data_IF_288989107015
#
_entry.id   IF_288989107015
#
_cell.length_a   1.000
_cell.length_b   1.000
_cell.length_c   1.000
_cell.angle_alpha   90.00
_cell.angle_beta   90.00
_cell.angle_gamma   90.00
#
_symmetry.space_group_name_H-M   'P 1'
#
loop_
_entity.id
_entity.type
_entity.pdbx_description
1 polymer ?
#
# COMPACT_ATOMS: atom_id res chain seq x y z
N UNK A 1 4.95 -9.66 6.01
CA UNK A 1 4.91 -8.88 5.56
C UNK A 1 3.92 -7.80 6.58
N UNK A 2 3.77 -7.74 8.15
CA UNK A 2 3.04 -6.94 8.43
C UNK A 2 2.96 -5.56 8.85
N UNK A 3 4.13 -5.36 8.31
CA UNK A 3 4.48 -3.96 8.81
C UNK A 3 4.22 -3.14 7.05
N UNK A 4 4.18 -3.63 6.15
CA UNK A 4 3.65 -3.62 4.68
C UNK A 4 2.53 -3.34 4.57
N UNK A 5 1.28 -3.69 5.28
CA UNK A 5 0.18 -3.57 4.95
C UNK A 5 0.14 -2.03 5.93
N UNK A 6 0.62 -2.13 7.12
CA UNK A 6 0.38 -1.02 8.60
C UNK A 6 1.02 0.08 7.00
N UNK A 7 2.20 0.46 6.50
CA UNK A 7 2.70 1.58 5.80
C UNK A 7 1.80 1.67 4.89
N UNK A 8 1.40 0.65 3.80
CA UNK A 8 0.52 1.15 2.87
C UNK A 8 -0.96 2.18 3.54
N UNK A 9 -1.48 1.86 4.73
CA UNK A 9 -2.13 2.20 5.49
C UNK A 9 -2.08 3.91 5.85
N UNK A 10 -0.90 3.91 6.02
CA UNK A 10 -0.39 4.81 6.99
C UNK A 10 -0.29 6.06 5.38
N UNK A 11 0.25 5.69 4.15
CA UNK A 11 0.43 6.62 3.12
C UNK A 11 -0.63 6.63 2.93
N UNK A 12 -2.04 5.81 2.76
CA UNK A 12 -3.01 5.97 1.88
C UNK A 12 -4.20 7.26 3.06
N UNK A 13 -3.95 7.12 4.27
CA UNK A 13 -4.50 7.92 5.53
C UNK A 13 -3.94 9.33 5.25
N UNK A 14 -2.40 9.59 4.86
CA UNK A 14 -1.88 10.55 4.61
C UNK A 14 -2.11 11.48 3.52
N UNK A 15 -3.10 11.28 2.73
CA UNK A 15 -3.12 11.38 1.39
C UNK A 15 -4.97 11.60 1.41
N UNK A 16 -5.76 11.09 2.62
CA UNK A 16 -7.08 11.55 2.70
C UNK A 16 -7.79 10.15 2.07
N UNK A 17 -7.09 9.45 1.51
CA UNK A 17 -7.69 8.50 0.47
C UNK A 17 -8.47 7.02 1.15
N UNK A 18 -9.33 7.03 0.94
CA UNK A 18 -10.56 5.73 1.54
C UNK A 18 -9.87 4.40 0.49
N UNK A 19 -10.13 3.30 0.69
CA UNK A 19 -9.68 2.43 0.45
C UNK A 19 -10.46 2.30 -0.96
N UNK A 20 -11.36 2.80 -1.30
CA UNK A 20 -12.06 2.42 -2.85
C UNK A 20 -11.51 3.34 -3.54
N UNK A 21 -10.97 4.74 -3.27
CA UNK A 21 -9.70 5.53 -4.14
C UNK A 21 -8.86 4.90 -4.49
N UNK A 22 -7.97 4.60 -3.29
CA UNK A 22 -6.70 4.10 -3.65
C UNK A 22 -6.51 2.59 -4.47
N UNK A 23 -7.78 1.85 -4.31
CA UNK A 23 -8.23 0.78 -5.32
C UNK A 23 -8.26 1.49 -6.79
N UNK A 24 -8.96 2.15 -7.14
CA UNK A 24 -9.66 2.67 -8.48
C UNK A 24 -8.24 3.22 -8.90
N UNK A 25 -7.18 4.49 -7.69
CA UNK A 25 -6.15 4.71 -8.52
C UNK A 25 -4.72 3.40 -8.93
N UNK A 26 -5.17 2.26 -8.47
CA UNK A 26 -4.43 1.33 -8.52
C UNK A 26 -4.49 0.34 -9.87
N UNK A 27 -5.85 1.28 -10.01
CA UNK A 27 -6.68 -0.02 -11.34
C UNK A 27 -7.04 -1.30 -11.15
N UNK A 28 -7.61 -1.31 -9.59
CA UNK A 28 -8.61 -2.36 -9.23
C UNK A 28 -10.06 -1.78 -9.14
N UNK A 29 -11.06 -2.39 -9.78
CA UNK A 29 -12.42 -2.48 -9.41
C UNK A 29 -13.01 -3.21 -8.03
N UNK A 30 -12.26 -3.49 -7.25
CA UNK A 30 -12.79 -3.66 -5.76
C UNK A 30 -11.86 -3.44 -4.43
N UNK A 31 -12.24 -2.76 -3.80
CA UNK A 31 -11.37 -1.92 -2.64
C UNK A 31 -10.63 -3.58 -1.84
N UNK A 32 -11.35 -4.78 -2.05
CA UNK A 32 -11.31 -5.61 -0.84
C UNK A 32 -9.91 -6.10 -1.12
N UNK A 33 -8.89 -6.11 -2.18
CA UNK A 33 -7.98 -6.58 -2.73
C UNK A 33 -7.06 -5.98 -1.39
N UNK A 34 -6.81 -4.62 -2.29
CA UNK A 34 -6.27 -3.54 -0.86
C UNK A 34 -6.66 -3.46 0.41
N UNK A 35 -8.07 -3.51 1.11
CA UNK A 35 -7.85 -4.14 2.36
C UNK A 35 -7.54 -5.20 2.54
N UNK A 36 -7.40 -6.16 2.35
CA UNK A 36 -6.78 -7.61 2.51
C UNK A 36 -4.96 -7.33 2.90
N UNK A 37 -4.64 -6.60 1.93
CA UNK A 37 -3.05 -6.57 2.29
C UNK A 37 -3.18 -5.52 3.43
N UNK A 38 -3.63 -4.28 3.95
CA UNK A 38 -3.53 -3.34 4.74
C UNK A 38 -3.73 -4.00 6.22
N UNK A 39 -4.42 -4.91 5.92
CA UNK A 39 -4.74 -6.06 7.44
C UNK A 39 -3.67 -7.19 6.95
N UNK A 40 -3.03 -6.78 6.27
CA UNK A 40 -1.73 -8.57 6.52
C UNK A 40 -2.44 -9.90 5.71
N UNK A 41 -3.61 -9.48 5.96
CA UNK A 41 -3.79 -11.01 4.92
C UNK A 41 -3.61 -11.82 3.85
N UNK A 42 -3.24 -10.61 2.74
CA UNK A 42 -2.68 -10.99 1.80
C UNK A 42 -1.41 -10.54 0.72
N UNK A 43 -0.32 -10.97 0.72
CA UNK A 43 0.57 -10.34 0.37
C UNK A 43 0.76 -9.48 -0.95
N UNK A 44 1.19 -8.17 -1.32
CA UNK A 44 1.26 -7.73 -2.26
C UNK A 44 2.08 -8.23 -4.04
N UNK A 45 1.81 -7.77 -4.61
CA UNK A 45 2.37 -8.59 -6.17
C UNK A 45 3.43 -7.42 -6.30
N UNK A 46 4.49 -7.97 -6.59
CA UNK A 46 5.64 -6.96 -7.53
C UNK A 46 5.11 -5.58 -7.84
N UNK A 47 4.32 -6.01 -9.26
CA UNK A 47 3.97 -4.72 -9.51
C UNK A 47 3.04 -3.82 -8.93
N UNK A 48 1.99 -4.55 -7.55
CA UNK A 48 1.69 -3.85 -7.02
C UNK A 48 2.57 -2.75 -6.23
N UNK A 49 3.04 -3.26 -5.50
CA UNK A 49 4.56 -2.97 -4.59
C UNK A 49 5.48 -1.48 -5.40
N UNK A 50 5.28 -1.79 -6.87
CA UNK A 50 6.29 -0.81 -7.86
C UNK A 50 4.87 0.28 -8.33
N UNK A 51 3.49 0.37 -8.18
CA UNK A 51 2.14 1.06 -8.28
C UNK A 51 2.37 2.34 -7.28
N UNK A 52 2.65 1.48 -5.75
CA UNK A 52 2.38 1.80 -4.23
C UNK A 52 3.62 2.90 -4.24
N UNK A 53 5.26 2.40 -4.63
CA UNK A 53 5.77 3.27 -4.71
C UNK A 53 5.89 4.53 -5.14
N UNK A 54 5.74 4.17 -6.61
CA UNK A 54 5.24 5.42 -7.36
C UNK A 54 4.28 6.72 -7.15
N UNK A 55 2.97 5.75 -6.49
CA UNK A 55 1.72 6.89 -6.35
C UNK A 55 1.91 7.55 -5.03
N UNK A 56 2.38 6.84 -4.02
CA UNK A 56 3.24 8.00 -2.59
C UNK A 56 4.35 8.84 -3.06
N UNK A 57 5.40 8.35 -3.89
CA UNK A 57 6.57 8.65 -3.94
C UNK A 57 7.29 8.47 -2.38
N UNK A 58 7.28 6.82 -2.90
CA UNK A 58 8.12 6.35 -1.72
C UNK A 58 9.15 4.92 -2.09
N UNK A 59 10.13 5.07 -1.86
CA UNK A 59 11.05 3.68 -2.67
C UNK A 59 10.57 2.36 -2.17
N UNK A 60 10.77 1.40 -2.61
CA UNK A 60 10.02 -0.34 -2.42
C UNK A 60 10.91 -0.55 -1.08
N UNK A 61 12.20 -0.15 -0.84
CA UNK A 61 12.67 -0.22 0.29
C UNK A 61 12.38 -0.05 1.49
N UNK A 62 11.34 0.91 1.03
CA UNK A 62 10.70 1.75 2.42
C UNK A 62 9.48 1.01 3.01
N UNK A 63 9.00 0.35 1.70
CA UNK A 63 7.68 -0.88 1.82
C UNK A 63 7.86 -1.82 2.11
N UNK A 64 8.74 -2.26 1.49
CA UNK A 64 9.30 -3.71 2.01
C UNK A 64 10.25 -4.25 3.50
N UNK A 65 11.24 -3.60 3.32
CA UNK A 65 12.26 -3.36 4.95
C UNK A 65 11.35 -3.51 5.82
N UNK A 66 10.63 -3.84 7.15
CA UNK A 66 10.15 -3.79 8.11
C UNK A 66 10.83 -2.85 8.86
N UNK A 67 12.51 -2.30 8.66
CA UNK A 67 13.24 -1.70 9.92
C UNK A 67 13.19 -0.61 9.22
N UNK A 68 12.56 0.06 7.72
CA UNK A 68 12.78 1.25 7.53
C UNK A 68 11.58 1.97 7.44
N UNK A 69 11.36 3.22 8.11
CA UNK A 69 10.76 3.50 8.30
C UNK A 69 9.85 4.73 6.66
N UNK A 70 8.71 5.09 7.05
CA UNK A 70 8.32 6.43 6.01
C UNK A 70 8.60 7.52 6.74
N UNK A 71 9.20 8.40 5.61
CA UNK A 71 9.75 9.94 6.42
C UNK A 71 7.94 10.84 6.28
#
# INVERSE_FOLDING_TARGET
>A
MQRFGEKLRILRQRQGMSLRQLSSELGYSSHNHIANIEKGKRNPSVELVLKIAKLFQVSTDQLLWDHLELD
#
